data_IF_215397929951
#
_entry.id   IF_215397929951
#
_cell.length_a   1.000
_cell.length_b   1.000
_cell.length_c   1.000
_cell.angle_alpha   90.00
_cell.angle_beta   90.00
_cell.angle_gamma   90.00
#
_symmetry.space_group_name_H-M   'P 1'
#
loop_
_entity.id
_entity.type
_entity.pdbx_description
1 polymer ?
#
# COMPACT_ATOMS: atom_id res chain seq x y z
N UNK A 1 -1.01 12.58 -26.95
CA UNK A 1 -0.97 13.27 -25.46
C UNK A 1 -0.73 12.69 -24.59
N UNK A 2 0.91 12.52 -24.61
CA UNK A 2 1.77 11.53 -23.51
C UNK A 2 1.20 12.38 -21.62
N UNK A 3 0.94 11.33 -20.92
CA UNK A 3 1.16 11.16 -19.26
C UNK A 3 1.75 9.98 -19.16
N UNK A 4 3.15 10.28 -19.03
CA UNK A 4 4.41 9.05 -18.54
C UNK A 4 3.96 9.81 -16.47
N UNK A 5 4.16 8.73 -16.43
CA UNK A 5 3.86 8.71 -14.64
C UNK A 5 4.65 8.35 -14.03
N UNK A 6 5.51 9.37 -13.77
CA UNK A 6 7.18 9.43 -13.30
C UNK A 6 6.62 9.61 -11.56
N UNK A 7 8.10 8.67 -11.17
CA UNK A 7 8.14 8.92 -9.67
C UNK A 7 7.68 8.03 -8.49
N UNK A 8 8.09 7.19 -7.74
CA UNK A 8 7.68 6.73 -6.46
C UNK A 8 8.77 5.57 -6.09
N UNK A 9 9.86 5.76 -6.22
CA UNK A 9 10.54 4.10 -6.19
C UNK A 9 11.34 4.59 -4.54
N UNK A 10 11.02 3.64 -3.73
CA UNK A 10 12.03 3.09 -2.87
C UNK A 10 11.59 2.33 -2.12
N UNK A 11 11.25 1.20 -2.01
CA UNK A 11 11.67 0.01 -0.71
C UNK A 11 12.02 -1.55 -1.12
N UNK A 12 12.91 -1.77 -0.74
CA UNK A 12 13.84 -2.75 -0.50
C UNK A 12 14.60 -4.11 -1.68
N UNK A 13 14.95 -3.83 -2.03
CA UNK A 13 16.01 -4.60 -3.16
C UNK A 13 15.98 -6.31 -3.39
N UNK A 14 14.92 -6.92 -2.41
CA UNK A 14 14.49 -8.29 -2.63
C UNK A 14 13.82 -9.17 -3.59
N UNK A 15 12.64 -8.37 -3.62
CA UNK A 15 11.07 -8.56 -4.61
C UNK A 15 10.60 -7.47 -5.13
N UNK A 16 11.26 -7.48 -6.50
CA UNK A 16 10.44 -6.37 -7.94
C UNK A 16 9.05 -6.45 -7.45
N UNK A 17 8.84 -5.17 -7.14
CA UNK A 17 7.17 -4.78 -6.46
C UNK A 17 7.05 -3.91 -8.20
N UNK A 18 5.81 -4.03 -8.80
CA UNK A 18 5.38 -3.75 -10.12
C UNK A 18 3.67 -2.52 -9.40
N UNK A 19 3.68 -1.33 -9.77
CA UNK A 19 2.94 -0.68 -9.62
C UNK A 19 2.10 -0.45 -11.04
N UNK A 20 0.73 -1.14 -10.88
CA UNK A 20 -0.16 -1.13 -12.21
C UNK A 20 -0.94 -0.17 -11.43
N UNK A 21 -0.94 1.20 -11.94
CA UNK A 21 -2.08 2.28 -11.86
C UNK A 21 -3.33 2.00 -12.41
N UNK A 22 -3.32 1.88 -13.73
CA UNK A 22 -4.49 1.20 -14.44
C UNK A 22 -5.25 0.09 -13.33
N UNK A 23 -4.84 -0.94 -13.23
CA UNK A 23 -5.58 -1.56 -12.45
C UNK A 23 -5.61 -1.08 -10.82
N UNK A 24 -5.13 0.02 -9.94
CA UNK A 24 -4.71 0.44 -8.61
C UNK A 24 -4.07 -0.96 -8.31
N UNK A 25 -3.14 -0.96 -8.54
CA UNK A 25 -2.72 -2.72 -7.40
C UNK A 25 -1.44 -2.19 -7.60
N UNK A 26 -0.30 -3.02 -6.63
CA UNK A 26 1.16 -3.25 -6.58
C UNK A 26 0.77 -5.11 -6.75
N UNK A 27 1.57 -5.31 -7.62
CA UNK A 27 1.95 -6.96 -7.96
C UNK A 27 3.04 -7.56 -7.81
N UNK A 28 3.66 -8.36 -7.51
CA UNK A 28 5.06 -9.26 -7.93
C UNK A 28 5.24 -9.35 -9.84
N UNK A 29 6.21 -9.06 -10.04
CA UNK A 29 6.53 -9.63 -11.52
C UNK A 29 5.94 -10.49 -11.78
N UNK A 30 5.88 -11.74 -11.09
CA UNK A 30 4.95 -12.80 -11.88
C UNK A 30 3.74 -12.83 -11.44
N UNK A 31 3.28 -11.58 -11.27
CA UNK A 31 1.57 -11.55 -10.98
C UNK A 31 0.85 -12.34 -9.95
N UNK A 32 1.51 -13.53 -9.35
CA UNK A 32 0.65 -14.15 -8.15
C UNK A 32 0.44 -13.36 -6.97
N UNK A 33 1.08 -12.75 -6.79
CA UNK A 33 0.89 -11.73 -5.21
C UNK A 33 0.48 -10.34 -5.68
N UNK A 34 -0.24 -9.78 -4.97
CA UNK A 34 -0.62 -8.62 -5.20
C UNK A 34 -1.51 -7.82 -3.79
N UNK A 35 -1.60 -6.46 -4.14
CA UNK A 35 -2.07 -5.56 -3.77
C UNK A 35 -2.93 -4.56 -4.09
N UNK A 36 -4.37 -4.57 -3.64
CA UNK A 36 -5.30 -3.68 -4.62
C UNK A 36 -5.81 -2.40 -3.30
N UNK A 37 -5.87 -1.32 -4.17
CA UNK A 37 -6.09 -0.12 -3.55
C UNK A 37 -6.88 0.93 -4.16
N UNK A 38 -7.73 1.40 -3.47
CA UNK A 38 -8.62 2.33 -4.18
C UNK A 38 -8.56 3.91 -3.35
N UNK A 39 -8.53 4.76 -4.61
CA UNK A 39 -8.40 6.06 -4.60
C UNK A 39 -9.51 6.91 -3.61
N UNK A 40 -9.71 7.31 -2.23
CA UNK A 40 -10.83 8.14 -1.66
C UNK A 40 -10.45 9.53 -1.38
N UNK A 41 -11.67 10.16 -1.72
CA UNK A 41 -11.37 12.33 -1.22
C UNK A 41 -11.40 12.67 -2.21
N UNK A 42 -11.02 12.16 -3.32
CA UNK A 42 -10.58 12.89 -4.18
C UNK A 42 -9.45 12.48 -4.95
N UNK A 43 -8.77 11.49 -4.71
CA UNK A 43 -7.38 10.75 -4.51
C UNK A 43 -5.96 11.53 -3.30
N UNK A 44 -6.84 11.50 -2.43
CA UNK A 44 -6.02 12.01 -1.31
C UNK A 44 -6.04 10.90 -0.28
N UNK A 45 -6.54 10.23 -0.28
CA UNK A 45 -6.21 8.86 0.38
C UNK A 45 -6.68 7.78 -0.12
N UNK A 46 -5.53 6.90 0.33
CA UNK A 46 -5.36 5.58 -0.89
C UNK A 46 -6.10 4.66 0.19
N UNK A 47 -6.83 4.16 0.41
CA UNK A 47 -7.51 2.36 0.91
C UNK A 47 -6.79 1.28 0.33
N UNK A 48 -6.35 0.70 1.33
CA UNK A 48 -5.82 -0.91 0.63
C UNK A 48 -7.09 -1.30 1.16
N UNK A 49 -7.35 -2.64 0.67
CA UNK A 49 -8.65 -2.85 0.66
C UNK A 49 -8.41 -4.68 0.61
N UNK A 50 -7.30 -5.26 -0.21
CA UNK A 50 -7.38 -6.07 -0.37
C UNK A 50 -5.69 -6.76 -0.83
N UNK A 51 -5.12 -7.37 -0.13
CA UNK A 51 -3.85 -7.89 -0.06
C UNK A 51 -3.86 -9.91 -0.18
N UNK A 52 -3.42 -10.13 -1.28
CA UNK A 52 -3.43 -11.88 -1.77
C UNK A 52 -2.14 -12.13 -1.97
N UNK A 53 -1.56 -13.00 -1.34
CA UNK A 53 -0.46 -14.08 -1.22
C UNK A 53 -0.83 -15.45 -1.84
N UNK A 54 -0.25 -16.39 -2.70
CA UNK A 54 -0.60 -17.30 -3.10
C UNK A 54 0.41 -18.54 -1.59
N UNK A 55 -0.39 -19.65 -1.49
CA UNK A 55 0.45 -20.42 -0.26
C UNK A 55 1.27 -20.92 -0.86
N UNK A 56 2.29 -21.02 -1.85
CA UNK A 56 3.11 -21.39 -2.34
C UNK A 56 4.19 -20.54 -2.05
N UNK A 57 4.25 -18.81 -1.66
CA UNK A 57 4.82 -17.87 -1.44
C UNK A 57 4.80 -17.34 -0.19
N UNK A 58 3.26 -17.99 0.73
CA UNK A 58 3.64 -17.74 2.33
C UNK A 58 4.40 -17.88 2.94
N UNK A 59 5.14 -16.97 4.30
CA UNK A 59 6.05 -16.98 4.70
C UNK A 59 7.39 -16.60 4.20
N UNK A 60 7.48 -16.03 3.11
CA UNK A 60 8.60 -15.39 2.55
C UNK A 60 8.17 -13.49 2.68
N UNK A 61 7.27 -13.68 3.77
CA UNK A 61 7.12 -11.65 3.72
C UNK A 61 6.90 -10.92 2.87
N UNK A 62 6.21 -11.53 1.71
CA UNK A 62 5.69 -10.80 0.30
C UNK A 62 4.55 -9.71 0.42
N UNK A 63 3.38 -10.51 2.00
CA UNK A 63 2.18 -9.33 2.23
C UNK A 63 3.31 -8.35 2.89
N UNK A 64 4.22 -8.14 3.22
CA UNK A 64 4.55 -7.09 4.07
C UNK A 64 5.63 -6.04 3.23
N UNK A 65 5.93 -6.98 1.85
CA UNK A 65 6.63 -6.21 1.09
C UNK A 65 5.97 -5.22 0.67
N UNK A 66 4.69 -5.99 -0.05
CA UNK A 66 3.38 -5.25 -0.90
C UNK A 66 2.98 -4.08 0.10
N UNK A 67 2.87 -4.27 1.33
CA UNK A 67 2.24 -3.04 1.80
C UNK A 67 3.27 -2.24 1.87
N UNK A 68 4.56 -2.30 2.33
CA UNK A 68 5.73 -0.91 2.63
C UNK A 68 5.51 -0.58 1.58
N UNK A 69 5.48 -1.42 -0.04
CA UNK A 69 5.40 -0.82 -1.17
C UNK A 69 4.48 0.43 -1.26
N UNK A 70 2.80 -0.09 -0.99
CA UNK A 70 1.73 1.41 -1.14
C UNK A 70 2.23 2.34 0.06
N UNK A 71 2.57 1.50 0.96
CA UNK A 71 2.68 2.76 1.98
C UNK A 71 3.79 3.82 1.58
N UNK A 72 5.03 3.48 1.33
CA UNK A 72 6.21 4.09 0.76
C UNK A 72 5.59 5.21 -0.80
N UNK A 73 4.54 4.47 -1.48
CA UNK A 73 3.94 5.60 -2.30
C UNK A 73 2.86 6.38 -1.76
N UNK A 74 1.94 6.16 -0.76
CA UNK A 74 1.35 6.92 0.05
C UNK A 74 2.28 7.85 0.39
N UNK A 75 3.06 7.47 1.10
CA UNK A 75 3.99 8.56 1.82
C UNK A 75 4.80 9.37 1.21
N UNK A 76 5.16 9.21 -0.11
CA UNK A 76 5.95 10.07 -0.69
C UNK A 76 4.78 11.24 -1.48
N UNK A 77 3.56 10.83 -2.24
CA UNK A 77 2.52 11.19 -2.12
C UNK A 77 1.67 12.37 -1.46
N UNK A 78 2.19 12.30 -0.18
CA UNK A 78 1.44 13.29 0.94
C UNK A 78 -0.08 12.22 1.14
N UNK A 79 -0.20 11.12 0.81
CA UNK A 79 -1.60 10.30 0.90
C UNK A 79 -1.50 10.21 2.03
N UNK A 80 -2.96 9.94 3.10
CA UNK A 80 -3.40 9.13 3.96
C UNK A 80 -3.53 7.86 3.57
N UNK A 81 -3.40 6.97 4.57
CA UNK A 81 -3.81 5.07 3.97
C UNK A 81 -4.82 4.99 5.11
N UNK A 82 -6.00 4.48 4.78
CA UNK A 82 -7.32 3.12 5.21
C UNK A 82 -6.66 2.16 5.03
N UNK A 83 -6.40 1.31 6.11
CA UNK A 83 -6.14 -0.26 6.41
C UNK A 83 -7.76 -0.98 5.93
N UNK A 84 -8.48 -0.99 5.47
CA UNK A 84 -9.45 -1.91 5.21
C UNK A 84 -9.62 -2.98 4.99
N UNK A 85 -8.43 -3.68 4.65
CA UNK A 85 -8.02 -5.13 5.01
C UNK A 85 -7.53 -5.79 5.93
N UNK A 86 -7.97 -6.33 6.64
CA UNK A 86 -8.02 -6.94 7.90
C UNK A 86 -6.42 -7.36 8.34
N UNK A 87 -5.63 -7.96 7.46
CA UNK A 87 -4.39 -8.35 7.33
C UNK A 87 -3.48 -6.78 7.94
N UNK A 88 -3.61 -5.75 7.33
CA UNK A 88 -3.04 -4.61 7.14
C UNK A 88 -3.48 -3.80 8.55
N UNK A 89 -4.93 -4.05 9.08
CA UNK A 89 -5.17 -3.52 9.91
C UNK A 89 -4.64 -4.19 11.39
N UNK A 90 -4.73 -5.94 11.22
CA UNK A 90 -4.43 -6.12 12.63
C UNK A 90 -2.92 -7.11 12.62
N UNK A 91 -2.38 -7.15 11.42
CA UNK A 91 -1.20 -7.95 11.41
C UNK A 91 -0.12 -7.12 11.39
N UNK A 92 -0.36 -6.02 10.02
CA UNK A 92 1.29 -4.99 9.53
C UNK A 92 1.24 -4.42 10.37
N UNK A 93 0.78 -3.41 10.52
CA UNK A 93 0.37 -1.94 11.48
C UNK A 93 1.12 -2.40 12.92
N UNK A 94 0.51 -3.43 13.69
CA UNK A 94 1.11 -4.40 14.76
C UNK A 94 1.78 -4.21 14.78
N UNK A 95 2.84 -4.96 13.76
CA UNK A 95 4.87 -5.06 13.93
C UNK A 95 5.31 -4.06 13.12
N UNK A 96 4.31 -3.42 12.15
CA UNK A 96 5.45 -1.97 12.17
C UNK A 96 4.51 -0.58 12.21
N UNK A 97 4.85 -0.60 13.48
CA UNK A 97 4.06 0.22 14.18
C UNK A 97 4.60 2.21 13.66
N UNK A 98 5.72 2.10 12.59
CA UNK A 98 5.81 3.62 12.14
C UNK A 98 4.88 3.70 11.02
N UNK A 99 4.35 3.13 10.67
CA UNK A 99 3.00 3.07 9.82
C UNK A 99 2.19 3.64 10.02
N UNK A 100 1.97 3.74 11.37
CA UNK A 100 1.03 4.17 11.88
C UNK A 100 0.45 5.72 11.94
N UNK A 101 1.31 6.23 11.62
CA UNK A 101 1.18 7.86 11.33
C UNK A 101 0.58 8.52 10.12
N UNK A 102 0.59 7.39 8.83
CA UNK A 102 0.58 7.49 7.83
C UNK A 102 -1.17 7.04 8.11
N UNK A 103 -1.38 6.15 8.75
CA UNK A 103 -2.75 5.52 8.68
C UNK A 103 -4.09 6.57 9.31
N UNK A 104 -4.68 6.66 7.84
CA UNK A 104 -6.13 7.75 7.97
C UNK A 104 -6.97 7.20 9.48
N UNK A 105 -6.40 7.54 10.54
CA UNK A 105 -7.51 7.38 11.34
C UNK A 105 -7.93 8.26 11.24
N UNK A 106 -9.80 8.48 10.96
CA UNK A 106 -10.74 9.37 11.06
C UNK A 106 -10.88 10.33 12.25
N UNK A 107 -10.24 11.16 13.05
CA UNK A 107 -10.00 11.98 14.10
C UNK A 107 -10.63 13.47 13.58
N UNK A 108 -11.68 13.83 13.83
CA UNK A 108 -12.59 14.89 13.17
C UNK A 108 -11.51 16.13 13.44
N UNK A 109 -11.13 16.60 12.89
CA UNK A 109 -10.18 17.83 12.90
C UNK A 109 -10.87 18.83 14.36
N UNK A 110 -10.46 18.71 15.37
CA UNK A 110 -10.65 19.23 16.25
C UNK A 110 -9.44 20.32 16.22
N UNK A 111 -10.17 21.49 15.73
CA UNK A 111 -9.05 23.07 15.75
C UNK A 111 -9.54 23.28 17.18
N UNK A 112 -8.81 23.69 18.13
CA UNK A 112 -8.92 24.29 19.55
C UNK A 112 -7.77 24.94 19.55
#
# INVERSE_FOLDING_TARGET
MSRETAAGGSATEASKIILNDKERKFETEDKKAYLEYVLRNGGKVMDIVHTFVPSSKRGQGLASILCVSALNHAQEHSLSVIPSCSYVSDTFLQRNPQWSSLVYTGEPKSHM
#
